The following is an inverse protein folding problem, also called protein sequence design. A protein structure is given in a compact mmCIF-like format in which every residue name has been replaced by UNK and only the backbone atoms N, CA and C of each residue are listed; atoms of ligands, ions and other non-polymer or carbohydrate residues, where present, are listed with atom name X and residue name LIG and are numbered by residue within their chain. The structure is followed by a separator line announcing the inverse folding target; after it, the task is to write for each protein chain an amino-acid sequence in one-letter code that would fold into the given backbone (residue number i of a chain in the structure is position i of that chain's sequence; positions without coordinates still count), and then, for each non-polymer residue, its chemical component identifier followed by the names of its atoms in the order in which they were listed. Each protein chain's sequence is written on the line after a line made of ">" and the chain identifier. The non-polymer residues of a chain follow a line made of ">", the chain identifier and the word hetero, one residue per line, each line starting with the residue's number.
data_IF_493047755212
#
_entry.id   IF_493047755212
#
_cell.length_a   1.000
_cell.length_b   1.000
_cell.length_c   1.000
_cell.angle_alpha   90.00
_cell.angle_beta   90.00
_cell.angle_gamma   90.00
#
_symmetry.space_group_name_H-M   'P 1'
#
loop_
_entity.id
_entity.type
_entity.pdbx_description
1 polymer ?
#
# COMPACT_ATOMS: atom_id res chain seq x y z
N UNK A 1 -2.80 -7.06 -6.74
CA UNK A 1 -3.43 -6.11 -5.15
C UNK A 1 -3.91 -7.64 -4.96
N UNK A 2 -3.61 -8.09 -3.79
CA UNK A 2 -3.86 -8.62 -2.65
C UNK A 2 -4.22 -8.59 -1.38
N UNK A 3 -5.44 -8.95 -0.90
CA UNK A 3 -5.65 -8.61 0.49
C UNK A 3 -4.82 -9.53 1.37
N UNK A 4 -4.18 -8.04 2.83
CA UNK A 4 -3.12 -8.80 3.86
C UNK A 4 -3.54 -8.54 4.90
N UNK A 5 -3.86 -9.60 5.91
CA UNK A 5 -4.48 -9.11 7.31
C UNK A 5 -2.95 -8.40 8.04
N UNK A 6 -3.49 -7.63 9.03
CA UNK A 6 -2.29 -6.59 9.35
C UNK A 6 -1.07 -7.76 9.97
N UNK A 7 -1.11 -8.88 10.37
CA UNK A 7 -0.16 -10.16 10.93
C UNK A 7 0.43 -10.17 9.18
N UNK A 8 0.13 -10.69 8.31
CA UNK A 8 0.70 -10.71 7.36
C UNK A 8 1.93 -9.57 7.17
N UNK A 9 0.98 -8.65 6.67
CA UNK A 9 1.67 -7.03 6.25
C UNK A 9 2.99 -7.15 7.21
N UNK A 10 2.51 -7.49 8.67
CA UNK A 10 3.56 -6.95 9.25
C UNK A 10 5.16 -8.06 8.88
N UNK A 11 4.77 -9.46 8.91
CA UNK A 11 5.48 -10.18 8.52
C UNK A 11 6.77 -9.81 7.92
N UNK A 12 5.77 -9.65 6.39
CA UNK A 12 5.87 -8.96 5.07
C UNK A 12 7.04 -8.03 5.03
N UNK A 13 7.01 -7.18 5.54
CA UNK A 13 7.35 -6.01 5.76
C UNK A 13 8.69 -6.38 6.36
N UNK A 14 8.46 -7.34 7.67
CA UNK A 14 10.03 -7.41 8.40
C UNK A 14 10.69 -8.26 7.53
N UNK A 15 10.43 -8.80 6.63
CA UNK A 15 11.32 -9.81 5.87
C UNK A 15 11.86 -9.94 4.90
N UNK A 16 11.17 -8.94 4.09
CA UNK A 16 11.26 -8.97 2.90
C UNK A 16 12.22 -7.41 2.33
N UNK A 17 13.24 -7.41 1.60
CA UNK A 17 13.48 -6.27 0.77
C UNK A 17 12.92 -5.23 1.02
N UNK A 18 11.61 -5.68 0.17
CA UNK A 18 11.34 -4.50 -0.35
C UNK A 18 9.21 -4.90 -0.22
N UNK A 19 8.40 -4.18 0.25
CA UNK A 19 7.33 -4.32 0.67
C UNK A 19 6.12 -3.10 0.19
N UNK A 20 5.14 -2.80 -0.84
CA UNK A 20 4.22 -2.16 -0.76
C UNK A 20 2.86 -2.48 -0.56
N UNK A 21 2.68 -1.49 -0.12
CA UNK A 21 0.91 -1.67 0.91
C UNK A 21 0.50 -0.59 0.83
N UNK A 22 -0.73 -1.10 0.28
CA UNK A 22 -1.89 -0.21 -0.05
C UNK A 22 -3.08 -0.22 0.98
N UNK A 23 -3.46 0.93 1.73
CA UNK A 23 -4.37 1.20 3.18
C UNK A 23 -5.34 1.83 2.73
N UNK A 24 -6.49 1.12 2.99
CA UNK A 24 -7.88 1.29 2.75
C UNK A 24 -9.03 1.03 3.58
N UNK A 25 -10.18 2.06 3.03
CA UNK A 25 -11.60 1.87 3.82
C UNK A 25 -12.11 1.06 2.93
N UNK A 26 -13.41 0.26 2.60
CA UNK A 26 -14.74 0.09 2.02
C UNK A 26 -15.31 0.90 1.91
N UNK A 27 -15.28 2.40 2.78
CA UNK A 27 -16.34 3.29 2.34
C UNK A 27 -15.53 4.68 1.63
N UNK A 28 -14.24 4.01 1.35
CA UNK A 28 -14.12 4.88 0.06
C UNK A 28 -13.97 5.06 -0.74
N UNK A 29 -14.24 6.17 -1.68
CA UNK A 29 -15.03 5.75 -3.17
C UNK A 29 -13.39 5.83 -3.74
N UNK A 30 -12.62 7.06 -3.54
CA UNK A 30 -11.49 6.96 -4.09
C UNK A 30 -10.24 5.90 -4.01
N UNK A 31 -10.52 5.34 -3.23
CA UNK A 31 -10.02 3.80 -2.67
C UNK A 31 -10.25 2.95 -4.10
N UNK A 32 -11.18 2.83 -4.31
CA UNK A 32 -11.79 2.10 -5.66
C UNK A 32 -11.31 2.27 -6.82
N UNK A 33 -10.64 3.76 -7.21
CA UNK A 33 -9.90 4.37 -8.19
C UNK A 33 -8.47 3.84 -8.10
N UNK A 34 -7.81 4.10 -6.97
CA UNK A 34 -6.60 4.37 -6.58
C UNK A 34 -6.14 2.31 -6.90
N UNK A 35 -7.69 1.78 -6.34
CA UNK A 35 -6.90 0.23 -6.47
C UNK A 35 -6.79 -0.18 -8.16
N UNK A 36 -7.79 0.22 -8.91
CA UNK A 36 -7.64 0.02 -10.35
C UNK A 36 -6.31 0.58 -10.94
N UNK A 37 -5.61 1.55 -10.15
CA UNK A 37 -4.40 2.39 -10.93
C UNK A 37 -3.23 1.16 -10.63
N UNK A 38 -3.13 0.59 -8.87
CA UNK A 38 -2.20 -0.54 -8.48
C UNK A 38 -2.09 -1.21 -9.27
N UNK A 39 -3.42 -1.57 -9.56
CA UNK A 39 -3.92 -2.67 -10.47
C UNK A 39 -2.84 -2.83 -11.82
N UNK A 40 -2.67 -1.94 -12.56
CA UNK A 40 -2.19 -1.73 -13.50
C UNK A 40 -1.02 -1.99 -13.39
N UNK A 41 -0.19 -0.70 -12.36
CA UNK A 41 1.16 -0.65 -11.80
C UNK A 41 1.54 -2.31 -11.35
N UNK A 42 0.76 -2.62 -11.00
CA UNK A 42 1.26 -4.40 -10.81
C UNK A 42 1.46 -5.11 -11.50
N UNK A 43 0.76 -5.15 -12.86
CA UNK A 43 0.79 -5.62 -14.18
C UNK A 43 2.14 -5.09 -15.12
N UNK A 44 2.72 -3.85 -14.44
CA UNK A 44 3.48 -3.62 -15.62
C UNK A 44 4.76 -3.76 -15.07
N UNK A 45 5.25 -3.43 -14.03
CA UNK A 45 6.61 -4.00 -13.39
C UNK A 45 6.56 -5.61 -12.69
N UNK A 46 7.75 -5.75 -13.07
CA UNK A 46 7.92 -7.40 -13.03
C UNK A 46 8.21 -7.53 -11.43
N UNK A 47 8.01 -8.17 -11.18
CA UNK A 47 8.38 -8.97 -9.76
C UNK A 47 7.36 -8.11 -7.97
N UNK A 48 6.75 -7.30 -8.64
CA UNK A 48 5.93 -6.10 -8.20
C UNK A 48 4.95 -6.61 -7.26
N UNK A 49 4.84 -7.01 -6.15
CA UNK A 49 3.59 -7.28 -5.53
C UNK A 49 3.08 -6.32 -4.29
N UNK A 50 1.49 -5.77 -4.58
CA UNK A 50 1.43 -4.99 -3.86
C UNK A 50 -0.29 -5.55 -2.70
N UNK A 51 0.04 -5.53 -1.56
CA UNK A 51 -0.74 -5.69 -0.81
C UNK A 51 -1.25 -5.26 -0.15
N UNK A 52 -2.65 -5.03 0.54
CA UNK A 52 -3.92 -4.27 0.32
C UNK A 52 -4.41 -4.48 1.62
N UNK A 53 -4.79 -3.28 2.75
CA UNK A 53 -5.07 -3.55 4.19
C UNK A 53 -6.25 -2.71 4.16
N UNK A 54 -7.29 -3.24 4.82
CA UNK A 54 -8.37 -2.57 5.20
C UNK A 54 -8.01 -2.55 6.95
N UNK A 55 -7.81 -0.68 6.93
CA UNK A 55 -7.32 -0.09 7.87
C UNK A 55 -8.03 -0.26 9.37
N UNK A 56 -9.82 -0.64 8.56
CA UNK A 56 -10.73 -1.14 9.61
C UNK A 56 -10.32 -2.42 10.69
N UNK A 57 -9.31 -3.65 9.98
CA UNK A 57 -8.97 -4.58 10.69
C UNK A 57 -7.83 -4.47 11.21
N UNK A 58 -7.06 -3.54 11.50
CA UNK A 58 -5.46 -3.34 11.62
C UNK A 58 -5.17 -1.55 12.33
N UNK A 59 -6.23 -0.90 12.66
CA UNK A 59 -6.22 0.46 13.08
C UNK A 59 -4.65 0.92 13.94
N UNK A 60 -4.19 -0.05 14.14
CA UNK A 60 -2.95 0.25 14.76
C UNK A 60 -2.05 0.96 13.83
N UNK A 61 -1.75 0.17 13.02
CA UNK A 61 -1.63 0.75 11.40
C UNK A 61 -1.34 2.38 11.16
N UNK A 62 -2.79 3.16 11.18
CA UNK A 62 -2.76 4.37 11.32
C UNK A 62 -1.72 5.25 12.35
N UNK A 63 -1.66 4.73 13.71
CA UNK A 63 -0.93 5.06 14.76
C UNK A 63 0.66 4.82 14.14
N UNK A 64 1.08 3.61 13.68
CA UNK A 64 2.43 2.90 13.81
C UNK A 64 3.26 3.43 12.82
N UNK A 65 2.57 4.12 11.54
CA UNK A 65 2.99 4.55 10.56
C UNK A 65 2.36 6.09 10.05
N UNK A 66 1.95 6.99 11.09
CA UNK A 66 1.31 8.09 10.99
C UNK A 66 0.40 8.35 9.70
N UNK A 67 -0.40 7.37 8.93
CA UNK A 67 -1.54 7.56 8.46
C UNK A 67 -2.63 8.26 8.86
N UNK A 68 -2.82 9.36 7.80
CA UNK A 68 -3.85 10.06 7.76
C UNK A 68 -4.63 10.25 7.41
N UNK A 69 -4.99 9.63 6.65
CA UNK A 69 -6.07 9.22 5.30
C UNK A 69 -6.05 8.42 4.70
N UNK A 70 -7.00 7.91 3.93
CA UNK A 70 -7.40 6.55 2.81
C UNK A 70 -7.55 7.69 1.60
N UNK A 71 -6.71 7.01 0.60
CA UNK A 71 -5.86 5.95 0.07
C UNK A 71 -4.57 6.52 0.42
N UNK A 72 -3.92 5.18 1.27
CA UNK A 72 -2.37 5.92 1.69
C UNK A 72 -1.72 4.14 1.01
N UNK A 73 -0.81 4.60 0.18
CA UNK A 73 0.23 3.77 -0.27
C UNK A 73 1.91 3.67 0.74
N UNK A 74 2.11 2.61 1.13
CA UNK A 74 3.42 2.31 2.21
C UNK A 74 4.31 1.93 1.56
N UNK A 75 5.62 2.29 1.56
CA UNK A 75 6.41 1.65 0.52
C UNK A 75 7.68 1.37 1.88
N UNK A 76 7.85 -0.15 2.06
CA UNK A 76 9.19 -0.34 2.68
C UNK A 76 9.79 -0.94 1.87
N UNK A 77 11.34 -0.57 2.88
CA UNK A 77 12.67 -1.20 2.14
C UNK A 77 13.44 -1.67 3.29
N UNK A 78 13.56 -3.04 3.71
CA UNK A 78 14.69 -3.91 5.09
C UNK A 78 13.92 -3.34 5.96
N UNK A 79 12.08 -3.22 6.07
CA UNK A 79 11.57 -3.16 7.37
C UNK A 79 11.57 -1.68 7.52
N UNK A 80 12.34 -0.88 7.05
CA UNK A 80 11.94 0.42 7.08
C UNK A 80 11.02 1.43 6.07
N UNK A 81 9.86 2.39 6.68
CA UNK A 81 9.18 3.21 5.47
C UNK A 81 9.65 4.15 4.97
N UNK A 82 10.07 4.01 3.59
CA UNK A 82 10.22 4.96 2.66
C UNK A 82 9.80 6.06 2.36
N UNK A 83 8.31 5.50 1.97
CA UNK A 83 7.49 6.57 1.36
C UNK A 83 6.44 6.10 1.29
N UNK A 84 5.77 6.99 1.86
CA UNK A 84 3.99 7.38 2.06
C UNK A 84 3.40 8.40 1.31
N UNK A 85 1.96 7.97 0.40
CA UNK A 85 1.92 8.65 -1.08
C UNK A 85 0.56 8.70 -0.85
N UNK A 86 0.20 9.96 -0.79
CA UNK A 86 -1.36 9.73 -0.37
C UNK A 86 -2.20 10.20 -1.94
N UNK A 87 -1.67 10.66 -2.43
CA UNK A 87 -2.30 11.33 -4.09
C UNK A 87 -1.76 10.60 -4.81
N UNK A 88 -2.51 9.93 -5.82
CA UNK A 88 -1.97 8.62 -6.22
C UNK A 88 -1.89 9.23 -7.78
N UNK A 89 -2.03 10.40 -8.56
CA UNK A 89 -1.96 11.06 -9.72
C UNK A 89 -2.45 10.52 -11.03
N UNK A 90 -1.71 9.81 -11.47
CA UNK A 90 -1.81 8.37 -12.67
C UNK A 90 -0.57 7.59 -12.16
N UNK A 91 -1.30 6.41 -13.22
CA UNK A 91 -0.72 5.60 -13.98
C UNK A 91 0.95 5.05 -13.74
N UNK A 92 1.22 6.48 -14.54
CA UNK A 92 2.95 6.90 -15.18
C UNK A 92 3.36 6.97 -13.22
N UNK A 93 3.07 8.18 -12.74
CA UNK A 93 3.43 8.48 -11.79
C UNK A 93 3.76 7.54 -10.89
N UNK A 94 2.80 6.56 -10.70
CA UNK A 94 3.32 5.41 -9.29
C UNK A 94 4.04 4.23 -10.20
N UNK A 95 4.27 4.24 -11.39
CA UNK A 95 5.23 3.47 -11.74
C UNK A 95 6.79 4.11 -11.89
N UNK A 96 6.35 5.47 -11.54
CA UNK A 96 7.95 5.81 -11.41
C UNK A 96 8.45 5.89 -9.43
N UNK A 97 7.74 6.03 -9.07
CA UNK A 97 7.60 5.83 -7.52
C UNK A 97 7.86 4.17 -6.65
N UNK A 98 7.26 3.34 -7.68
CA UNK A 98 7.45 1.96 -7.26
C UNK A 98 8.33 0.86 -7.97
#
# INVERSE_FOLDING_TARGET
>A
VIDWTGAEATALIENEEKTVLYVYTPMCGTCQLAKKMLTVVEMTIEDLKIGMLDLNYAPHFAKEYGIESVPCLLVFENGTLIKKIYAFHSVEYLYTEL
#
